data_IF_023482988229
#
_entry.id   IF_023482988229
#
_cell.length_a   1.000
_cell.length_b   1.000
_cell.length_c   1.000
_cell.angle_alpha   90.00
_cell.angle_beta   90.00
_cell.angle_gamma   90.00
#
_symmetry.space_group_name_H-M   'P 1'
#
loop_
_entity.id
_entity.type
_entity.pdbx_description
1 polymer ?
#
# COMPACT_ATOMS: atom_id res chain seq x y z
N UNK A 1 -19.44 -23.52 5.61
CA UNK A 1 -18.53 -22.78 4.37
C UNK A 1 -17.91 -21.81 4.65
N UNK A 2 -16.89 -22.00 4.08
CA UNK A 2 -15.73 -21.09 3.85
C UNK A 2 -16.71 -19.46 2.96
N UNK A 3 -17.65 -20.17 2.26
CA UNK A 3 -18.61 -19.46 1.54
C UNK A 3 -18.89 -17.82 2.93
N UNK A 4 -18.84 -18.10 3.90
CA UNK A 4 -19.16 -17.15 5.20
C UNK A 4 -17.91 -16.81 5.47
N UNK A 5 -16.85 -16.93 5.27
CA UNK A 5 -15.71 -16.05 5.73
C UNK A 5 -15.35 -14.65 5.37
N UNK A 6 -15.45 -14.19 6.29
CA UNK A 6 -15.39 -12.73 5.93
C UNK A 6 -13.75 -11.97 6.02
N UNK A 7 -13.39 -11.38 5.40
CA UNK A 7 -12.26 -10.36 4.80
C UNK A 7 -11.60 -10.57 6.39
N UNK A 8 -10.34 -10.73 6.71
CA UNK A 8 -9.84 -10.01 8.09
C UNK A 8 -9.91 -9.17 8.09
N UNK A 9 -10.49 -7.92 9.13
CA UNK A 9 -10.52 -6.60 8.92
C UNK A 9 -8.98 -6.52 9.67
N UNK A 10 -8.55 -5.03 8.82
CA UNK A 10 -6.79 -4.66 9.20
C UNK A 10 -7.41 -3.85 10.60
N UNK A 11 -6.05 -4.71 11.39
CA UNK A 11 -6.10 -4.06 12.77
C UNK A 11 -5.75 -2.15 12.43
N UNK A 12 -6.63 -1.50 13.42
CA UNK A 12 -6.19 -0.12 13.63
C UNK A 12 -4.84 -0.16 14.16
N UNK A 13 -4.41 1.29 13.50
CA UNK A 13 -3.48 2.05 13.94
C UNK A 13 -3.37 2.94 15.27
N UNK A 14 -2.54 2.50 16.60
CA UNK A 14 -2.32 2.87 17.26
C UNK A 14 -2.12 4.40 17.81
N UNK A 15 -2.24 5.11 18.20
CA UNK A 15 -2.06 6.92 18.44
C UNK A 15 -0.14 6.86 18.68
N UNK A 16 0.25 5.37 19.41
CA UNK A 16 1.60 6.16 19.19
C UNK A 16 2.43 5.70 17.83
N UNK A 17 1.88 4.92 16.77
CA UNK A 17 2.42 4.40 15.45
C UNK A 17 2.43 6.03 14.61
N UNK A 18 0.77 5.95 14.78
CA UNK A 18 0.32 7.50 14.17
C UNK A 18 1.34 8.99 13.99
N UNK A 19 1.64 8.56 15.46
CA UNK A 19 2.73 9.75 15.96
C UNK A 19 3.88 9.76 15.06
N UNK A 20 4.20 8.32 15.63
CA UNK A 20 5.72 8.05 14.49
C UNK A 20 5.71 8.39 13.48
N UNK A 21 4.35 8.11 12.71
CA UNK A 21 4.31 8.17 10.73
C UNK A 21 4.22 9.64 10.63
N UNK A 22 3.57 10.32 11.66
CA UNK A 22 3.74 11.90 11.33
C UNK A 22 4.86 12.81 11.63
N UNK A 23 5.97 12.00 12.04
CA UNK A 23 7.33 12.54 12.27
C UNK A 23 8.13 11.84 11.11
N UNK A 24 7.81 11.11 10.63
CA UNK A 24 8.67 10.32 9.42
C UNK A 24 8.47 11.04 8.23
N UNK A 25 7.05 11.26 7.84
CA UNK A 25 6.14 11.91 6.82
C UNK A 25 6.32 13.18 6.87
N UNK A 26 6.86 14.36 5.75
CA UNK A 26 6.58 15.85 5.61
C UNK A 26 5.07 15.78 5.43
N UNK A 27 4.80 16.83 6.01
CA UNK A 27 3.19 17.51 6.00
C UNK A 27 3.29 17.79 4.18
N UNK A 28 2.21 17.38 3.42
CA UNK A 28 1.84 17.10 1.69
C UNK A 28 2.03 16.37 1.80
N UNK A 29 2.72 14.83 2.33
CA UNK A 29 3.01 14.50 1.09
C UNK A 29 1.72 13.05 0.72
N UNK A 30 2.15 13.23 -0.64
CA UNK A 30 1.27 12.24 -0.97
C UNK A 30 1.36 10.86 -1.57
N UNK A 31 0.59 9.72 -1.20
CA UNK A 31 0.58 8.42 -1.44
C UNK A 31 -0.87 7.73 -2.14
N UNK A 32 -0.27 7.48 -3.28
CA UNK A 32 -1.17 6.71 -4.63
C UNK A 32 -0.93 5.22 -4.12
N UNK A 33 -2.55 4.87 -4.25
CA UNK A 33 -2.58 3.77 -3.87
C UNK A 33 -3.19 2.78 -4.97
N UNK A 34 -2.12 1.81 -5.36
CA UNK A 34 -2.66 0.74 -6.74
C UNK A 34 -2.75 -0.56 -6.74
N UNK A 35 -4.27 -0.99 -7.30
CA UNK A 35 -4.08 -2.64 -6.83
C UNK A 35 -4.31 -2.84 -8.96
N UNK A 36 -3.94 -4.03 -8.68
CA UNK A 36 -4.14 -4.73 -10.08
C UNK A 36 -5.70 -5.44 -10.44
N UNK A 37 -6.25 -6.17 -8.97
CA UNK A 37 -7.61 -6.75 -9.55
C UNK A 37 -8.63 -5.86 -8.67
N UNK A 38 -10.07 -5.84 -8.73
CA UNK A 38 -11.10 -5.25 -8.16
C UNK A 38 -11.58 -6.01 -6.86
N UNK A 39 -10.86 -7.17 -6.95
CA UNK A 39 -11.55 -7.97 -5.74
C UNK A 39 -10.05 -8.09 -4.34
N UNK A 40 -9.16 -6.67 -5.05
CA UNK A 40 -8.34 -6.12 -3.98
C UNK A 40 -9.01 -4.85 -2.97
N UNK A 41 -10.05 -4.54 -3.89
CA UNK A 41 -10.21 -3.16 -3.60
C UNK A 41 -10.80 -2.98 -2.50
N UNK A 42 -11.42 -3.64 -1.67
CA UNK A 42 -12.02 -3.58 -0.21
C UNK A 42 -11.35 -3.70 0.70
N UNK A 43 -10.49 -4.54 0.93
CA UNK A 43 -9.13 -4.63 1.71
C UNK A 43 -8.13 -3.48 1.72
N UNK A 44 -7.87 -2.86 0.34
CA UNK A 44 -6.91 -1.82 -0.11
C UNK A 44 -7.77 -0.67 0.26
N UNK A 45 -8.98 -0.36 0.34
CA UNK A 45 -9.93 0.58 0.56
C UNK A 45 -9.12 0.70 2.29
N UNK A 46 -9.77 -0.20 2.96
CA UNK A 46 -9.60 -0.18 4.50
C UNK A 46 -8.27 -0.22 5.01
N UNK A 47 -7.37 -0.47 4.48
CA UNK A 47 -5.61 0.56 4.04
C UNK A 47 -5.86 1.58 4.24
N UNK A 48 -6.34 2.05 3.26
CA UNK A 48 -6.09 3.53 2.88
C UNK A 48 -6.81 3.85 4.14
N UNK A 49 -7.90 3.87 4.33
CA UNK A 49 -8.43 4.56 5.37
C UNK A 49 -8.02 4.73 6.69
N UNK A 50 -7.15 3.12 7.02
CA UNK A 50 -6.27 3.41 8.39
C UNK A 50 -5.60 4.54 8.24
N UNK A 51 -4.44 4.10 6.87
CA UNK A 51 -3.58 5.15 7.12
C UNK A 51 -3.48 6.68 6.60
N UNK A 52 -5.11 6.85 5.94
CA UNK A 52 -5.39 8.06 6.25
C UNK A 52 -5.69 9.01 7.34
N UNK A 53 -6.46 8.17 8.40
CA UNK A 53 -6.38 8.55 9.42
C UNK A 53 -5.19 8.48 10.64
N UNK A 54 -4.21 7.71 10.41
CA UNK A 54 -3.23 7.61 10.98
C UNK A 54 -2.26 9.14 10.71
N UNK A 55 -2.09 9.29 9.62
CA UNK A 55 -1.42 10.26 8.63
C UNK A 55 -1.92 11.42 8.51
N UNK A 56 -2.97 12.00 9.21
CA UNK A 56 -4.30 13.08 9.64
C UNK A 56 -3.46 14.13 9.53
N UNK A 57 -2.98 15.56 8.77
CA UNK A 57 -2.38 16.41 8.12
C UNK A 57 -0.99 16.29 7.84
N UNK A 58 -0.01 15.48 7.51
CA UNK A 58 1.01 14.90 6.83
C UNK A 58 0.45 13.85 5.51
N UNK A 59 0.07 12.94 5.79
CA UNK A 59 -0.70 12.47 4.22
C UNK A 59 -2.18 12.98 3.70
N UNK A 60 -1.99 13.05 2.63
CA UNK A 60 -2.98 12.73 1.39
C UNK A 60 -2.97 11.09 0.35
N UNK A 61 -4.00 10.42 0.71
CA UNK A 61 -3.96 9.55 0.16
C UNK A 61 -4.56 9.78 -0.93
N UNK A 62 -5.06 9.82 -2.16
CA UNK A 62 -6.63 10.03 -3.86
C UNK A 62 -6.76 8.28 -3.45
N UNK A 63 -8.24 8.33 -4.16
CA UNK A 63 -8.68 7.49 -4.86
C UNK A 63 -7.81 6.37 -4.93
N UNK A 64 -7.82 5.19 -4.60
CA UNK A 64 -7.71 3.84 -4.93
C UNK A 64 -8.06 3.63 -6.84
N UNK A 65 -6.15 3.93 -7.62
CA UNK A 65 -6.54 2.96 -8.86
C UNK A 65 -6.24 1.99 -9.22
N UNK A 66 -7.01 1.37 -10.20
CA UNK A 66 -6.92 -0.29 -10.59
C UNK A 66 -5.95 0.23 -11.73
N UNK A 67 -4.72 -0.13 -11.64
CA UNK A 67 -4.03 0.20 -12.96
C UNK A 67 -4.16 -0.96 -14.02
N UNK A 68 -4.78 -2.34 -13.74
CA UNK A 68 -5.09 -2.71 -15.07
C UNK A 68 -6.18 -2.64 -15.79
N UNK A 69 -7.32 -1.54 -15.20
CA UNK A 69 -8.76 -1.19 -15.89
C UNK A 69 -7.96 0.14 -16.66
N UNK A 70 -7.14 0.49 -16.12
CA UNK A 70 -7.03 1.77 -16.61
C UNK A 70 -6.19 1.38 -17.71
N UNK A 71 -4.92 0.57 -17.79
CA UNK A 71 -4.10 0.18 -18.73
C UNK A 71 -4.87 -0.24 -20.43
N UNK A 72 -6.25 -1.27 -19.59
CA UNK A 72 -7.41 -1.66 -20.67
C UNK A 72 -7.69 -0.42 -21.40
N UNK A 73 -8.37 0.52 -20.50
CA UNK A 73 -9.26 1.76 -20.83
C UNK A 73 -8.36 2.68 -21.84
N UNK A 74 -6.82 2.57 -22.11
CA UNK A 74 -5.75 3.51 -22.37
C UNK A 74 -5.69 2.33 -23.71
N UNK A 75 -5.92 0.85 -24.16
CA UNK A 75 -5.26 0.33 -25.10
C UNK A 75 -4.03 0.32 -24.36
N UNK A 76 -3.28 -0.02 -23.54
CA UNK A 76 -2.13 -0.03 -23.47
C UNK A 76 -1.58 -1.45 -22.29
N UNK A 77 -0.63 -1.70 -22.35
CA UNK A 77 -0.10 -2.74 -21.57
C UNK A 77 0.00 -3.19 -20.25
N UNK A 78 -0.88 -3.73 -19.43
CA UNK A 78 -0.99 -2.95 -17.79
C UNK A 78 0.49 -3.66 -17.74
N UNK A 79 0.52 -2.89 -16.18
CA UNK A 79 1.66 -2.97 -15.30
C UNK A 79 1.93 -4.48 -14.81
N UNK A 80 3.16 -5.66 -14.63
CA UNK A 80 3.33 -6.34 -14.33
C UNK A 80 3.51 -6.47 -12.58
N UNK A 81 2.15 -7.36 -12.07
CA UNK A 81 2.36 -6.93 -10.61
C UNK A 81 3.46 -7.47 -10.01
N UNK A 82 3.66 -6.17 -8.86
CA UNK A 82 5.13 -7.17 -8.03
C UNK A 82 4.20 -7.73 -6.93
N UNK A 83 4.71 -8.70 -6.68
CA UNK A 83 4.34 -10.30 -5.78
C UNK A 83 4.05 -9.51 -4.11
N UNK A 84 4.83 -8.57 -4.15
CA UNK A 84 4.78 -8.14 -2.45
C UNK A 84 4.00 -6.57 -2.76
N UNK A 85 3.50 -6.27 -1.93
CA UNK A 85 3.33 -4.88 -1.30
C UNK A 85 4.57 -4.27 -1.46
N UNK A 86 4.62 -3.11 -2.21
CA UNK A 86 5.42 -2.37 -2.49
C UNK A 86 5.26 -0.83 -2.18
N UNK A 87 6.16 0.13 -1.75
CA UNK A 87 6.51 1.35 -1.79
C UNK A 87 7.43 1.72 -2.61
N UNK A 88 6.81 2.78 -3.92
CA UNK A 88 7.80 3.42 -4.56
C UNK A 88 8.00 4.60 -4.07
N UNK A 89 9.42 5.35 -4.09
CA UNK A 89 9.70 6.17 -3.63
C UNK A 89 10.36 7.24 -4.76
N UNK A 90 9.97 8.42 -4.68
CA UNK A 90 9.82 9.11 -5.54
C UNK A 90 11.71 9.97 -5.31
N UNK A 91 11.45 10.50 -3.95
CA UNK A 91 12.45 11.37 -4.03
C UNK A 91 13.14 10.86 -2.87
N UNK A 92 14.25 10.56 -2.83
CA UNK A 92 15.19 10.20 -1.68
C UNK A 92 15.08 10.54 0.10
N UNK A 93 14.46 11.80 -0.16
CA UNK A 93 14.13 12.19 1.24
C UNK A 93 12.70 11.85 1.57
N UNK A 94 12.04 11.29 1.01
CA UNK A 94 10.63 10.59 1.57
C UNK A 94 10.83 9.12 2.24
N UNK A 95 12.05 8.80 1.65
CA UNK A 95 12.36 7.01 2.05
C UNK A 95 11.91 6.70 3.63
N UNK A 96 12.24 7.93 4.78
CA UNK A 96 12.21 7.38 5.94
C UNK A 96 10.23 7.23 5.94
N UNK A 97 9.91 8.27 5.67
CA UNK A 97 8.00 8.31 5.00
C UNK A 97 7.74 6.58 4.95
N UNK A 98 7.95 6.22 3.69
CA UNK A 98 8.12 5.05 2.91
C UNK A 98 8.35 3.87 4.02
N UNK A 99 9.30 3.98 4.70
CA UNK A 99 9.55 2.88 5.67
C UNK A 99 9.04 2.84 6.62
N UNK A 100 8.44 4.02 7.20
CA UNK A 100 7.89 3.99 8.56
C UNK A 100 6.12 3.30 8.01
N UNK A 101 5.98 3.86 6.66
CA UNK A 101 4.42 3.38 5.87
C UNK A 101 4.26 1.96 6.15
N UNK A 102 5.58 1.50 5.11
CA UNK A 102 5.91 -0.16 5.45
C UNK A 102 5.65 -1.13 6.82
N UNK A 103 6.43 -0.43 7.79
CA UNK A 103 6.44 -0.95 9.31
C UNK A 103 4.63 -1.21 9.62
N UNK A 104 3.96 -0.40 9.43
CA UNK A 104 2.09 -0.38 9.59
C UNK A 104 1.45 -1.23 8.68
N UNK A 105 2.06 -1.47 7.29
CA UNK A 105 1.56 -1.92 6.23
C UNK A 105 1.64 -3.67 6.52
N UNK A 106 2.85 -3.84 7.12
CA UNK A 106 3.73 -5.65 7.16
C UNK A 106 2.59 -6.30 8.06
N UNK A 107 2.90 -5.68 9.38
CA UNK A 107 1.59 -6.50 9.99
C UNK A 107 0.01 -6.87 9.76
N UNK A 108 -0.07 -5.88 8.82
CA UNK A 108 -1.99 -5.62 8.68
C UNK A 108 -2.23 -6.04 7.16
N UNK A 109 -1.42 -5.52 6.13
CA UNK A 109 -2.00 -6.77 4.66
C UNK A 109 -2.04 -7.81 4.68
N UNK A 110 -1.25 -8.90 5.11
CA UNK A 110 -1.18 -10.23 4.86
C UNK A 110 -0.71 -11.22 5.90
N UNK A 111 -1.32 -10.74 7.60
CA UNK A 111 -0.63 -11.19 8.79
C UNK A 111 -0.46 -12.65 8.70
N UNK A 112 -1.17 -13.37 8.09
CA UNK A 112 -0.48 -15.02 8.43
C UNK A 112 0.01 -15.65 7.62
N UNK A 113 0.59 -14.82 6.21
CA UNK A 113 1.83 -14.92 5.37
C UNK A 113 3.02 -14.63 5.25
N UNK A 114 3.13 -13.49 6.62
CA UNK A 114 4.61 -13.01 6.64
C UNK A 114 4.97 -12.33 5.43
N UNK A 115 4.00 -12.11 4.36
CA UNK A 115 4.50 -11.01 3.05
C UNK A 115 5.44 -10.35 3.34
N UNK A 116 6.28 -10.30 3.09
CA UNK A 116 7.41 -8.45 3.26
C UNK A 116 6.67 -7.51 2.66
N UNK A 117 6.70 -6.28 2.80
CA UNK A 117 6.46 -5.07 2.13
C UNK A 117 7.80 -4.38 2.08
N UNK A 118 8.06 -3.76 0.54
CA UNK A 118 9.32 -3.32 0.19
C UNK A 118 9.24 -2.30 -0.19
N UNK A 119 10.08 -1.89 -0.09
CA UNK A 119 10.45 -0.08 -0.55
C UNK A 119 11.60 -0.15 -1.18
N UNK A 120 11.40 0.62 -2.59
CA UNK A 120 12.07 0.63 -3.55
C UNK A 120 12.15 2.36 -3.78
N UNK A 121 13.22 2.52 -4.92
CA UNK A 121 13.60 3.89 -5.66
C UNK A 121 12.67 3.33 -6.93
N UNK A 122 12.37 4.94 -7.55
CA UNK A 122 12.07 4.62 -9.35
C UNK A 122 12.91 4.57 -10.12
N UNK A 123 12.89 3.54 -11.39
CA UNK A 123 13.31 2.61 -12.08
C UNK A 123 14.73 4.12 -12.82
N UNK A 124 15.41 3.50 -12.85
CA UNK A 124 16.79 4.58 -13.47
C UNK A 124 15.97 5.37 -15.15
N UNK A 125 16.01 6.62 -14.90
CA UNK A 125 15.63 7.21 -16.32
C UNK A 125 14.30 7.79 -15.87
N UNK A 126 13.92 7.50 -15.21
CA UNK A 126 12.42 7.64 -14.63
C UNK A 126 12.23 9.19 -14.01
N UNK A 127 11.26 10.26 -14.22
CA UNK A 127 11.45 11.42 -13.12
C UNK A 127 10.55 11.41 -12.77
N UNK A 128 10.52 11.69 -10.88
CA UNK A 128 10.03 11.65 -9.88
C UNK A 128 9.09 12.66 -9.92
N UNK A 129 8.35 12.59 -9.00
CA UNK A 129 7.26 13.78 -8.67
C UNK A 129 7.25 14.21 -7.50
N UNK A 130 7.96 15.83 -6.90
CA UNK A 130 7.76 16.07 -5.49
C UNK A 130 6.49 15.22 -4.34
N UNK A 131 7.25 15.05 -3.45
CA UNK A 131 6.27 14.42 -2.51
C UNK A 131 5.87 13.44 -2.84
N UNK A 132 5.82 12.64 -3.20
CA UNK A 132 4.62 11.69 -3.75
C UNK A 132 5.66 10.22 -3.59
N UNK A 133 4.64 9.38 -3.05
CA UNK A 133 4.87 7.71 -2.75
C UNK A 133 3.63 7.09 -3.18
N UNK A 134 4.40 5.89 -3.97
CA UNK A 134 2.96 4.80 -4.52
C UNK A 134 2.89 3.58 -3.34
N UNK A 135 2.16 3.05 -3.52
CA UNK A 135 1.64 1.85 -2.80
C UNK A 135 1.23 0.87 -4.15
N UNK A 136 1.88 -0.15 -4.22
CA UNK A 136 1.39 -1.04 -5.08
C UNK A 136 1.19 -2.66 -4.33
N UNK A 137 -0.56 -2.95 -4.03
CA UNK A 137 -1.10 -3.78 -3.52
C UNK A 137 -1.41 -4.87 -4.27
N UNK A 138 -0.41 -5.94 -4.63
CA UNK A 138 -1.00 -7.02 -5.24
C UNK A 138 -2.23 -7.83 -4.25
N UNK A 139 -3.27 -9.08 -4.65
CA UNK A 139 -3.87 -9.87 -3.47
C UNK A 139 -2.94 -10.26 -2.26
N UNK A 140 -3.78 -10.22 -1.11
CA UNK A 140 -3.04 -10.58 -0.26
C UNK A 140 -2.70 -11.95 -0.33
N UNK A 141 -1.73 -12.34 0.35
CA UNK A 141 -1.43 -14.42 0.19
C UNK A 141 -1.68 -15.02 0.93
N UNK A 142 -3.08 -15.67 0.30
CA UNK A 142 -3.60 -16.18 1.26
C UNK A 142 -3.19 -17.15 2.30
N UNK A 143 -4.44 -17.15 3.92
CA UNK A 143 -3.70 -18.20 5.02
C UNK A 143 -3.18 -19.32 4.33
N UNK A 144 -1.95 -19.91 4.80
CA UNK A 144 -1.14 -21.47 4.68
C UNK A 144 -1.97 -22.11 5.62
N UNK A 145 -3.13 -22.84 5.16
CA UNK A 145 -3.75 -23.68 5.77
C UNK A 145 -3.43 -25.12 5.77
N UNK A 146 -2.88 -25.57 6.86
CA UNK A 146 -2.55 -27.28 7.46
C UNK A 146 -1.65 -27.82 6.24
N UNK A 147 -0.78 -27.04 6.11
CA UNK A 147 0.47 -27.37 5.75
C UNK A 147 0.93 -28.68 5.80
N UNK A 148 0.60 -29.44 6.09
CA UNK A 148 1.36 -30.24 6.04
C UNK A 148 1.97 -30.73 6.29
#
# INVERSE_FOLDING_TARGET
>A
PAAGAMPELITAISAAEAAGLRDDCPAGTLLYTQIYDEATRERAEQLRQRLQQAGAGALRIPRIENVARTAAMRQQRPPVPWQQPTFVVHQARLRPCAQALAQLVQPRWSPASRQKVWVTGLPTGLKGQPGTLELWLPAPEPERTGAR
#
